data_IF_396347093329
#
_entry.id   IF_396347093329
#
_cell.length_a   1.000
_cell.length_b   1.000
_cell.length_c   1.000
_cell.angle_alpha   90.00
_cell.angle_beta   90.00
_cell.angle_gamma   90.00
#
_symmetry.space_group_name_H-M   'P 1'
#
loop_
_entity.id
_entity.type
_entity.pdbx_description
1 polymer ?
#
# COMPACT_ATOMS: atom_id res chain seq x y z
N UNK A 1 -12.49 2.29 -10.95
CA UNK A 1 -11.92 2.92 -9.99
C UNK A 1 -13.16 3.71 -9.21
N UNK A 2 -12.85 3.77 -8.03
CA UNK A 2 -13.55 4.21 -7.14
C UNK A 2 -13.11 5.64 -6.69
N UNK A 3 -13.58 6.89 -6.80
CA UNK A 3 -12.99 8.18 -6.24
C UNK A 3 -13.54 8.71 -4.93
N UNK A 4 -12.91 8.84 -3.88
CA UNK A 4 -13.36 9.25 -2.88
C UNK A 4 -13.29 10.91 -2.52
N UNK A 5 -13.94 11.60 -1.39
CA UNK A 5 -13.89 13.24 -1.64
C UNK A 5 -13.21 13.07 -0.22
N UNK A 6 -11.68 13.84 0.64
CA UNK A 6 -11.09 14.00 1.27
C UNK A 6 -11.88 14.37 2.51
N UNK A 7 -13.12 15.42 2.32
CA UNK A 7 -13.50 16.36 3.54
C UNK A 7 -14.70 15.28 3.40
N UNK A 8 -15.06 14.81 2.52
CA UNK A 8 -16.68 13.67 2.90
C UNK A 8 -16.43 12.03 2.40
N UNK A 9 -15.89 11.40 3.32
CA UNK A 9 -15.85 10.03 2.97
C UNK A 9 -16.85 9.07 2.64
N UNK A 10 -18.10 9.66 2.96
CA UNK A 10 -19.51 9.30 2.53
C UNK A 10 -19.66 9.85 1.16
N UNK A 11 -18.97 10.00 0.40
CA UNK A 11 -19.27 10.72 -1.29
C UNK A 11 -18.06 10.17 -1.70
N UNK A 12 -18.46 9.25 -2.64
CA UNK A 12 -18.16 8.30 -3.84
C UNK A 12 -18.41 8.26 -5.14
N UNK A 13 -17.48 8.43 -5.96
CA UNK A 13 -17.99 8.14 -7.71
C UNK A 13 -16.89 7.29 -8.74
N UNK A 14 -17.60 7.54 -9.81
CA UNK A 14 -16.78 5.69 -10.13
C UNK A 14 -15.85 6.65 -11.37
N UNK A 15 -15.86 7.89 -11.67
CA UNK A 15 -15.24 8.89 -12.18
C UNK A 15 -14.41 9.77 -11.83
N UNK A 16 -13.56 10.31 -12.43
CA UNK A 16 -12.75 12.00 -11.93
C UNK A 16 -13.94 12.64 -11.85
N UNK A 17 -13.85 13.30 -10.88
CA UNK A 17 -13.98 14.85 -10.99
C UNK A 17 -14.51 15.17 -9.53
N UNK A 18 -15.32 16.77 -9.42
CA UNK A 18 -15.87 17.56 -8.18
C UNK A 18 -16.74 16.86 -7.54
N UNK A 19 -16.23 16.92 -6.16
CA UNK A 19 -17.35 16.83 -5.20
C UNK A 19 -18.72 17.47 -5.10
N UNK A 20 -19.93 16.85 -5.34
CA UNK A 20 -21.04 17.94 -5.48
C UNK A 20 -21.13 18.17 -4.47
N UNK A 21 -21.00 18.03 -3.17
CA UNK A 21 -21.15 19.00 -1.91
C UNK A 21 -19.98 19.76 -1.54
N UNK A 22 -18.96 19.96 -2.04
CA UNK A 22 -17.98 20.59 -1.49
C UNK A 22 -17.00 21.46 -2.62
N UNK A 23 -17.26 20.80 -4.20
CA UNK A 23 -16.67 21.25 -4.99
C UNK A 23 -15.44 20.89 -5.19
N UNK A 24 -14.90 20.27 -4.22
CA UNK A 24 -13.13 20.11 -4.11
C UNK A 24 -13.27 18.61 -4.68
N UNK A 25 -12.06 18.35 -5.53
CA UNK A 25 -11.86 17.43 -6.40
C UNK A 25 -11.62 16.05 -6.16
N UNK A 26 -11.96 14.84 -6.22
CA UNK A 26 -12.41 13.65 -5.73
C UNK A 26 -10.77 12.59 -6.18
N UNK A 27 -10.44 12.19 -5.10
CA UNK A 27 -9.33 11.24 -5.10
C UNK A 27 -9.47 10.07 -5.43
N UNK A 28 -8.56 9.59 -6.60
CA UNK A 28 -8.54 8.23 -7.39
C UNK A 28 -8.69 7.12 -5.77
N UNK A 29 -9.11 6.29 -5.42
CA UNK A 29 -9.00 5.47 -4.28
C UNK A 29 -8.40 4.20 -5.69
N UNK A 30 -6.96 4.93 -5.70
CA UNK A 30 -6.10 3.57 -6.41
C UNK A 30 -6.08 2.76 -4.85
N UNK A 31 -6.87 1.27 -5.08
CA UNK A 31 -6.56 0.54 -4.10
C UNK A 31 -4.93 0.26 -4.53
N UNK A 32 -3.79 0.74 -4.23
CA UNK A 32 -2.58 0.74 -3.77
C UNK A 32 -2.58 -0.77 -3.00
N UNK A 33 -2.40 -1.76 -4.11
CA UNK A 33 -2.20 -3.37 -3.70
C UNK A 33 -1.07 -2.78 -2.33
N UNK A 34 -1.62 -2.80 -1.88
CA UNK A 34 -1.25 -3.05 -0.28
C UNK A 34 -0.30 -4.35 -0.22
N UNK A 35 0.69 -4.99 -1.30
CA UNK A 35 2.20 -5.84 -0.98
C UNK A 35 2.04 -5.39 0.26
N UNK A 36 1.35 -5.77 0.77
CA UNK A 36 1.62 -5.97 2.54
C UNK A 36 2.86 -7.03 2.58
N UNK A 37 3.85 -6.52 1.91
CA UNK A 37 5.31 -7.45 1.81
C UNK A 37 5.61 -7.20 3.25
N UNK A 38 6.56 -8.51 3.97
CA UNK A 38 7.02 -8.29 4.78
C UNK A 38 8.24 -7.81 5.44
N UNK A 39 8.09 -6.80 6.00
CA UNK A 39 9.54 -6.05 6.29
C UNK A 39 10.38 -6.15 7.75
N UNK A 40 11.64 -6.46 6.76
CA UNK A 40 12.81 -7.17 7.90
C UNK A 40 14.04 -5.96 8.24
N UNK A 41 14.31 -6.54 9.71
CA UNK A 41 15.35 -5.27 10.12
C UNK A 41 16.70 -5.79 9.89
N UNK A 42 17.59 -4.82 8.77
CA UNK A 42 18.92 -5.98 8.19
C UNK A 42 19.44 -5.92 9.76
N UNK A 43 19.28 -5.67 10.72
CA UNK A 43 20.44 -6.03 12.26
C UNK A 43 19.89 -6.63 13.07
N UNK A 44 18.41 -6.90 12.86
CA UNK A 44 17.56 -8.12 13.96
C UNK A 44 16.79 -8.66 12.66
N UNK A 45 17.26 -9.76 11.94
CA UNK A 45 16.45 -10.30 10.84
C UNK A 45 15.19 -11.54 11.63
N UNK A 46 15.45 -11.36 12.93
CA UNK A 46 14.02 -11.65 13.57
C UNK A 46 12.78 -10.70 13.25
N UNK A 47 12.76 -9.69 13.23
CA UNK A 47 11.79 -8.24 13.37
C UNK A 47 11.57 -8.90 11.54
N UNK A 48 9.80 -8.83 11.54
CA UNK A 48 9.16 -8.82 10.45
C UNK A 48 8.19 -8.20 10.75
N UNK A 49 7.53 -6.84 10.06
CA UNK A 49 6.70 -6.49 9.96
C UNK A 49 5.77 -6.13 8.54
N UNK A 50 4.29 -6.05 8.42
CA UNK A 50 3.61 -5.47 7.70
C UNK A 50 3.60 -4.58 7.43
N UNK A 51 3.91 -3.69 6.31
CA UNK A 51 3.99 -2.70 6.10
C UNK A 51 5.17 -1.92 6.46
N UNK A 52 5.72 -0.45 5.64
CA UNK A 52 6.83 0.08 5.53
C UNK A 52 7.08 0.38 7.51
N UNK A 53 8.02 0.69 7.79
CA UNK A 53 8.21 1.21 9.48
C UNK A 53 9.45 1.14 9.97
N UNK A 54 9.83 1.30 10.94
CA UNK A 54 10.91 1.58 12.06
C UNK A 54 11.60 0.29 13.07
N UNK A 55 12.58 -0.10 13.25
CA UNK A 55 12.34 -1.43 14.14
C UNK A 55 12.50 -1.14 15.61
N UNK A 56 11.74 -1.79 16.18
CA UNK A 56 11.33 -1.46 17.94
C UNK A 56 12.69 -1.83 18.84
N UNK A 57 13.68 -2.74 18.50
CA UNK A 57 14.92 -2.92 18.71
C UNK A 57 15.86 -1.86 18.51
N UNK A 58 16.25 -1.19 17.69
CA UNK A 58 17.48 -0.48 17.18
C UNK A 58 16.82 0.87 16.80
N UNK A 59 15.55 1.24 16.60
CA UNK A 59 14.97 2.21 15.96
C UNK A 59 15.48 2.24 14.23
N UNK A 60 15.88 1.26 13.39
CA UNK A 60 16.88 1.44 12.22
C UNK A 60 15.03 1.42 10.97
N UNK A 61 15.13 1.87 9.83
CA UNK A 61 14.26 1.55 9.01
C UNK A 61 13.96 0.07 8.50
N UNK A 62 13.14 -0.84 8.50
CA UNK A 62 12.86 -1.84 8.12
C UNK A 62 12.87 -1.79 6.13
N UNK A 63 13.34 -2.76 5.41
CA UNK A 63 13.75 -3.22 4.36
C UNK A 63 12.69 -3.86 3.91
N UNK A 64 12.08 -3.87 3.00
CA UNK A 64 10.78 -4.62 2.57
C UNK A 64 11.62 -6.39 1.69
N UNK A 65 11.21 -7.78 2.46
CA UNK A 65 11.37 -8.45 2.33
C UNK A 65 10.75 -8.73 1.39
N UNK A 66 11.11 -8.90 0.14
CA UNK A 66 9.95 -8.84 -1.47
C UNK A 66 9.66 -10.19 -1.08
N UNK A 67 8.48 -9.87 -1.05
CA UNK A 67 6.89 -10.54 -1.30
C UNK A 67 6.56 -11.13 -2.94
N UNK A 68 7.52 -11.09 -3.86
CA UNK A 68 7.81 -11.12 -5.41
C UNK A 68 8.89 -12.03 -5.94
N UNK A 69 8.74 -13.91 -5.46
CA UNK A 69 9.58 -14.55 -5.86
C UNK A 69 8.14 -15.60 -5.55
N UNK A 70 7.02 -15.82 -6.63
CA UNK A 70 6.13 -16.27 -7.02
C UNK A 70 6.14 -16.10 -8.70
N UNK A 71 7.19 -15.88 -9.16
CA UNK A 71 7.07 -15.80 -10.89
C UNK A 71 7.05 -17.34 -11.04
N UNK A 72 6.17 -18.05 -10.96
CA UNK A 72 6.10 -19.54 -11.49
C UNK A 72 7.02 -19.95 -12.83
N UNK A 73 8.06 -20.03 -12.49
CA UNK A 73 9.00 -21.01 -13.67
C UNK A 73 7.84 -22.31 -13.88
N UNK A 74 7.18 -21.91 -14.61
CA UNK A 74 6.41 -23.31 -15.73
C UNK A 74 6.49 -22.53 -17.00
N UNK A 75 7.21 -22.44 -17.96
CA UNK A 75 6.79 -23.61 -19.46
C UNK A 75 8.48 -23.40 -19.78
N UNK A 76 8.85 -24.88 -19.20
CA UNK A 76 9.67 -25.74 -19.83
C UNK A 76 9.03 -26.96 -20.78
N UNK A 77 8.37 -26.23 -22.11
CA UNK A 77 8.55 -27.49 -22.96
C UNK A 77 9.10 -26.79 -24.86
#
# INVERSE_FOLDING_TARGET
MKYICPMHPEITDQKPGDCPKCGMSLEKETISLDVQGKYICPMHPEIEQVGPGSCPICGMALEPKNAAEDEEDTSEL
#
